data_IF_553069227290
#
_entry.id   IF_553069227290
#
_cell.length_a   1.000
_cell.length_b   1.000
_cell.length_c   1.000
_cell.angle_alpha   90.00
_cell.angle_beta   90.00
_cell.angle_gamma   90.00
#
_symmetry.space_group_name_H-M   'P 1'
#
loop_
_entity.id
_entity.type
_entity.pdbx_description
1 polymer ?
#
# COMPACT_ATOMS: atom_id res chain seq x y z
N UNK A 1 8.25 10.63 0.23
CA UNK A 1 8.04 9.19 -0.40
C UNK A 1 7.29 8.08 0.75
N UNK A 2 6.36 7.61 1.03
CA UNK A 2 5.55 7.29 2.38
C UNK A 2 6.19 5.51 1.78
N UNK A 3 6.77 5.32 0.50
CA UNK A 3 7.62 3.89 0.46
C UNK A 3 8.09 3.00 1.49
N UNK A 4 8.48 3.66 2.31
CA UNK A 4 9.38 2.85 3.82
C UNK A 4 8.33 1.99 4.36
N UNK A 5 7.02 2.16 4.17
CA UNK A 5 5.58 1.79 4.97
C UNK A 5 5.31 0.20 3.91
N UNK A 6 5.29 0.66 2.95
CA UNK A 6 5.13 -0.69 2.02
C UNK A 6 6.21 -1.69 2.59
N UNK A 7 5.31 -3.34 2.78
CA UNK A 7 5.48 -4.24 2.63
C UNK A 7 6.57 -4.73 1.89
N UNK A 8 6.15 -4.62 0.50
CA UNK A 8 7.03 -4.81 -0.25
C UNK A 8 8.11 -4.40 -0.68
N UNK A 9 8.33 -3.14 -0.69
CA UNK A 9 9.06 -2.33 -0.82
C UNK A 9 10.50 -2.58 0.51
N UNK A 10 9.68 -2.57 1.53
CA UNK A 10 10.37 -3.04 2.60
C UNK A 10 11.27 -4.93 2.85
N UNK A 11 10.17 -5.69 1.92
CA UNK A 11 10.74 -7.22 1.81
C UNK A 11 12.15 -7.37 0.61
N UNK A 12 12.29 -5.85 0.02
CA UNK A 12 12.81 -5.97 -1.13
C UNK A 12 12.42 -6.64 -2.68
N UNK A 13 11.10 -6.72 -2.36
CA UNK A 13 10.11 -7.56 -3.37
C UNK A 13 9.53 -6.69 -4.86
N UNK A 14 9.49 -5.43 -4.14
CA UNK A 14 9.42 -4.25 -5.87
C UNK A 14 10.39 -2.98 -5.77
N UNK A 15 10.69 -3.35 -7.07
CA UNK A 15 11.93 -2.23 -7.33
C UNK A 15 11.15 -0.69 -7.75
N UNK A 16 11.77 -0.19 -6.39
CA UNK A 16 11.13 1.39 -6.17
C UNK A 16 9.70 1.81 -6.71
N UNK A 17 9.36 2.58 -6.27
CA UNK A 17 7.95 3.15 -6.38
C UNK A 17 7.78 3.96 -7.50
N UNK A 18 6.92 4.49 -8.29
CA UNK A 18 6.30 5.87 -9.24
C UNK A 18 4.83 5.95 -9.03
N UNK A 19 4.88 7.22 -9.09
CA UNK A 19 3.63 7.83 -8.87
C UNK A 19 2.37 7.54 -9.94
N UNK A 20 1.42 7.18 -9.96
CA UNK A 20 0.17 7.44 -10.89
C UNK A 20 -0.01 8.04 -11.81
N UNK A 21 0.31 9.75 -11.09
CA UNK A 21 0.55 10.66 -12.20
C UNK A 21 1.78 10.85 -13.23
N UNK A 22 2.95 10.46 -12.92
CA UNK A 22 4.23 10.01 -13.76
C UNK A 22 3.75 9.52 -15.02
N UNK A 23 4.60 10.22 -15.77
CA UNK A 23 4.23 9.85 -17.38
C UNK A 23 4.70 8.23 -18.00
N UNK A 24 5.70 7.86 -17.51
CA UNK A 24 6.41 6.17 -16.94
C UNK A 24 5.42 5.12 -16.42
N UNK A 25 4.92 5.66 -15.56
CA UNK A 25 4.09 4.98 -14.46
C UNK A 25 3.29 3.40 -15.50
N UNK A 26 2.51 3.44 -16.25
CA UNK A 26 2.37 2.35 -17.52
C UNK A 26 2.99 1.35 -17.69
N UNK A 27 4.41 2.01 -18.24
CA UNK A 27 5.61 0.97 -18.40
C UNK A 27 5.51 0.24 -17.20
N UNK A 28 6.14 1.01 -15.63
CA UNK A 28 6.54 0.38 -14.75
C UNK A 28 5.46 -0.78 -14.34
N UNK A 29 4.14 -0.17 -14.59
CA UNK A 29 3.44 -1.19 -14.29
C UNK A 29 3.29 -2.69 -15.08
N UNK A 30 3.73 -2.61 -16.15
CA UNK A 30 3.67 -3.81 -17.40
C UNK A 30 5.18 -4.23 -16.98
N UNK A 31 6.14 -3.51 -16.58
CA UNK A 31 7.24 -4.41 -16.11
C UNK A 31 7.23 -5.20 -15.22
N UNK A 32 6.50 -4.65 -14.24
CA UNK A 32 6.10 -5.33 -12.66
C UNK A 32 5.10 -6.53 -12.94
N UNK A 33 4.01 -5.98 -13.87
CA UNK A 33 3.27 -7.57 -13.78
C UNK A 33 4.33 -8.79 -15.05
N UNK A 34 5.09 -8.58 -15.42
CA UNK A 34 6.06 -9.38 -16.22
C UNK A 34 7.02 -9.76 -15.46
N UNK A 35 7.66 -9.31 -14.22
CA UNK A 35 8.13 -9.62 -13.09
C UNK A 35 7.77 -10.38 -12.07
N UNK A 36 6.34 -10.54 -12.23
CA UNK A 36 5.03 -11.40 -11.95
C UNK A 36 4.88 -10.60 -10.20
N UNK A 37 4.97 -9.35 -10.31
CA UNK A 37 4.54 -8.23 -9.03
C UNK A 37 3.31 -7.22 -9.23
N UNK A 38 2.98 -8.18 -9.68
CA UNK A 38 0.87 -7.05 -10.12
C UNK A 38 0.63 -6.09 -9.13
N UNK A 39 0.95 -4.76 -9.54
CA UNK A 39 0.52 -3.88 -7.96
C UNK A 39 -0.83 -3.24 -8.42
N UNK A 40 -1.89 -3.93 -8.21
CA UNK A 40 -3.05 -3.43 -8.36
C UNK A 40 -3.53 -1.67 -7.69
N UNK A 41 -2.46 -1.28 -6.66
CA UNK A 41 -2.79 -0.31 -6.11
C UNK A 41 -2.38 0.41 -7.06
N UNK A 42 -0.79 0.45 -7.84
CA UNK A 42 -0.69 1.36 -9.00
C UNK A 42 -1.40 1.31 -9.78
N UNK A 43 -2.00 0.15 -10.10
CA UNK A 43 -2.93 0.48 -11.35
C UNK A 43 -4.20 1.17 -11.10
N UNK A 44 -4.79 1.20 -9.77
CA UNK A 44 -5.63 2.32 -9.66
C UNK A 44 -4.88 3.50 -9.51
N UNK A 45 -3.97 3.75 -8.83
CA UNK A 45 -3.19 5.18 -9.02
C UNK A 45 -3.58 5.85 -10.67
N UNK A 46 -2.84 5.02 -11.44
CA UNK A 46 -2.91 5.32 -13.00
C UNK A 46 -3.91 5.73 -13.35
N UNK A 47 -4.89 4.74 -13.13
CA UNK A 47 -6.37 4.90 -13.89
C UNK A 47 -6.86 6.42 -12.75
N UNK A 48 -6.72 6.50 -12.34
CA UNK A 48 -7.00 7.77 -11.33
C UNK A 48 -6.78 8.81 -11.29
N UNK A 49 -5.51 8.95 -11.64
CA UNK A 49 -4.07 9.67 -11.84
C UNK A 49 -4.39 10.43 -10.33
N UNK A 50 -4.19 9.38 -9.51
CA UNK A 50 -3.97 9.53 -7.90
C UNK A 50 -2.33 9.71 -8.30
N UNK A 51 -1.52 10.25 -7.28
CA UNK A 51 -0.03 10.67 -6.54
C UNK A 51 0.49 9.18 -6.35
N UNK A 52 0.22 8.78 -5.21
CA UNK A 52 0.34 7.35 -4.68
C UNK A 52 -0.97 7.09 -3.83
N UNK A 53 -0.99 5.78 -3.81
CA UNK A 53 -2.23 4.92 -3.40
C UNK A 53 -2.31 5.23 -1.65
N UNK A 54 -1.11 5.64 -1.17
CA UNK A 54 -1.45 6.33 0.15
C UNK A 54 -1.63 7.39 0.25
N UNK A 55 -2.05 8.62 -0.80
CA UNK A 55 -2.36 9.67 -0.96
C UNK A 55 -4.20 9.70 -1.36
N UNK A 56 -4.33 8.32 -1.37
CA UNK A 56 -5.66 8.81 -1.96
C UNK A 56 -7.27 9.17 -0.75
N UNK A 57 -8.02 10.06 -0.91
CA UNK A 57 -8.88 9.83 -0.12
C UNK A 57 -9.62 8.80 0.46
N UNK A 58 -9.82 8.21 -0.50
CA UNK A 58 -11.20 6.87 -0.55
C UNK A 58 -10.25 5.87 0.59
N UNK A 59 -8.69 6.32 0.86
CA UNK A 59 -8.23 5.08 2.35
C UNK A 59 -9.39 5.23 3.06
N UNK A 60 -9.34 4.20 3.82
CA UNK A 60 -9.33 2.77 3.49
C UNK A 60 -9.99 2.19 2.31
N UNK A 61 -9.61 1.81 1.58
CA UNK A 61 -10.45 0.95 -0.20
C UNK A 61 -10.06 -0.30 -0.04
N UNK A 62 -11.17 -0.74 -0.57
CA UNK A 62 -11.09 -2.50 -1.22
C UNK A 62 -9.91 -2.97 -2.06
N UNK A 63 -9.11 -2.07 -3.17
CA UNK A 63 -8.32 -2.21 -3.56
C UNK A 63 -7.18 -2.65 -2.86
N UNK A 64 -6.95 -1.74 -2.10
CA UNK A 64 -5.76 -2.19 -1.08
C UNK A 64 -6.15 -3.45 -0.21
N UNK A 65 -7.15 -3.34 0.39
CA UNK A 65 -7.63 -4.55 0.81
C UNK A 65 -7.34 -5.99 0.78
N UNK A 66 -8.09 -5.94 -0.94
CA UNK A 66 -7.82 -7.12 -1.60
C UNK A 66 -6.39 -7.58 -2.22
N UNK A 67 -5.99 -6.38 -2.24
CA UNK A 67 -4.56 -6.51 -2.88
C UNK A 67 -3.54 -6.70 -1.67
N UNK A 68 -4.32 -6.68 -0.39
CA UNK A 68 -2.59 -6.80 0.75
C UNK A 68 -1.76 -5.91 0.39
N UNK A 69 -1.95 -4.61 0.01
CA UNK A 69 -1.14 -3.54 -0.30
C UNK A 69 -1.71 -1.98 0.98
N UNK A 70 -0.42 -1.38 1.53
CA UNK A 70 0.90 -2.07 1.74
C UNK A 70 0.87 -2.92 3.00
N UNK A 71 0.10 -3.29 3.78
CA UNK A 71 -0.37 -4.20 4.86
C UNK A 71 -1.46 -5.60 4.34
N UNK A 72 -1.01 -6.67 4.74
CA UNK A 72 -1.99 -7.79 4.98
C UNK A 72 -3.01 -7.61 5.67
N UNK A 73 -4.03 -8.32 5.83
CA UNK A 73 -5.57 -8.42 6.73
C UNK A 73 -4.83 -9.02 8.08
N UNK A 74 -3.87 -9.57 8.22
CA UNK A 74 -3.08 -9.95 9.14
C UNK A 74 -2.40 -9.28 10.11
N UNK A 75 -1.69 -8.09 9.27
CA UNK A 75 -1.09 -7.17 9.96
C UNK A 75 -2.13 -5.98 10.20
N UNK A 76 -2.90 -5.88 9.47
CA UNK A 76 -4.00 -4.68 10.12
C UNK A 76 -4.77 -5.15 11.42
N UNK A 77 -4.95 -6.72 11.78
CA UNK A 77 -6.31 -7.41 12.74
C UNK A 77 -4.77 -7.13 13.86
N UNK A 78 -3.59 -7.67 13.57
CA UNK A 78 -2.82 -8.14 15.02
C UNK A 78 -2.31 -6.50 15.39
N UNK A 79 -2.37 -5.51 14.34
CA UNK A 79 -1.63 -3.95 14.69
C UNK A 79 -2.81 -3.27 15.84
N UNK A 80 -4.53 -3.82 15.28
CA UNK A 80 -5.42 -3.04 16.14
C UNK A 80 -5.16 -3.67 17.08
N UNK A 81 -5.21 -4.98 17.37
CA UNK A 81 -5.35 -5.89 18.23
C UNK A 81 -4.26 -4.96 19.63
N UNK A 82 -2.90 -4.79 19.25
CA UNK A 82 -2.24 -4.28 19.83
C UNK A 82 -2.63 -2.55 20.43
N UNK A 83 -3.26 -1.81 19.21
CA UNK A 83 -3.75 -0.92 19.33
C UNK A 83 -4.88 -0.56 20.79
N UNK A 84 -5.63 -1.34 20.74
CA UNK A 84 -6.93 -1.82 21.60
C UNK A 84 -6.10 -1.81 22.78
N UNK A 85 -5.19 -2.84 23.18
CA UNK A 85 -4.09 -3.07 24.61
C UNK A 85 -3.89 -2.20 24.66
N UNK A 86 -2.79 -0.79 23.95
CA UNK A 86 -2.60 0.54 24.49
C UNK A 86 -3.41 1.15 24.64
N UNK A 87 -4.96 1.00 24.10
CA UNK A 87 -5.29 1.93 24.83
C UNK A 87 -6.14 1.71 26.22
N UNK A 88 -6.49 0.78 26.18
CA UNK A 88 -7.03 -0.06 27.20
C UNK A 88 -5.78 0.54 28.79
N UNK A 89 -4.76 0.13 27.95
CA UNK A 89 -2.98 0.42 29.12
C UNK A 89 -3.38 2.00 29.63
N UNK A 90 -3.65 2.51 28.84
CA UNK A 90 -3.72 4.71 28.66
C UNK A 90 -4.88 4.68 29.68
N UNK A 91 -6.10 4.21 29.12
CA UNK A 91 -7.47 4.09 30.23
C UNK A 91 -7.43 3.87 31.54
N UNK A 92 -6.45 3.20 31.87
CA UNK A 92 -5.65 2.18 33.42
C UNK A 92 -5.01 3.40 34.29
N UNK A 93 -4.54 5.11 33.52
CA UNK A 93 -3.72 5.78 34.51
C UNK A 93 -4.47 6.80 34.50
#
# INVERSE_FOLDING_TARGET
MACGICAFLAKGVCPDCCSGTEPNAPAKLEELIEDGFPCPALACAIKNKVYYCLNCDKIPCDVLYQGEIPYSKKELTEGLGELRRLVNELEKK
#
